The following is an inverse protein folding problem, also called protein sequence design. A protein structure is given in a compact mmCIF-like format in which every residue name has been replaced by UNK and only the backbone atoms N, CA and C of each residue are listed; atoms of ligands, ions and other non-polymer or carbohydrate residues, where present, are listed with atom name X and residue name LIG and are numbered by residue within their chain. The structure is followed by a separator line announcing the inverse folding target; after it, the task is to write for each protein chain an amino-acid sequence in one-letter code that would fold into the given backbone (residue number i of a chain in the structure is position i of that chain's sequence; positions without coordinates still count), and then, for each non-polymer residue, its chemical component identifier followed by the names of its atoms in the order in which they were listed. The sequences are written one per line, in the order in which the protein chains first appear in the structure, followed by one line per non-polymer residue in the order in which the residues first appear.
data_IF_899267091552
#
_entry.id   IF_899267091552
#
_cell.length_a   1.000
_cell.length_b   1.000
_cell.length_c   1.000
_cell.angle_alpha   90.00
_cell.angle_beta   90.00
_cell.angle_gamma   90.00
#
_symmetry.space_group_name_H-M   'P 1'
#
loop_
_entity.id
_entity.type
_entity.pdbx_description
1 polymer ?
#
# COMPACT_ATOMS: atom_id res chain seq x y z
N UNK A 1 1.60 -4.79 -16.21
CA UNK A 1 2.55 -4.75 -17.61
C UNK A 1 4.58 -4.02 -17.16
N UNK A 2 5.48 -4.41 -17.29
CA UNK A 2 6.63 -3.51 -17.33
C UNK A 2 6.96 -2.95 -18.27
N UNK A 3 6.84 -1.77 -18.65
CA UNK A 3 7.39 -0.69 -19.61
C UNK A 3 8.33 -1.56 -20.79
N UNK A 4 9.37 -1.75 -19.89
CA UNK A 4 10.56 -2.48 -20.44
C UNK A 4 10.07 -4.45 -19.54
N UNK A 5 10.06 -4.93 -20.62
CA UNK A 5 9.59 -6.83 -20.13
C UNK A 5 10.62 -7.22 -19.63
N UNK A 6 11.26 -6.24 -18.33
CA UNK A 6 12.59 -7.02 -17.67
C UNK A 6 11.70 -6.97 -16.12
N UNK A 7 12.08 -8.11 -15.51
CA UNK A 7 11.59 -8.28 -14.04
C UNK A 7 12.54 -7.18 -13.18
N UNK A 8 11.54 -6.42 -12.14
CA UNK A 8 12.63 -5.69 -11.20
C UNK A 8 12.00 -6.28 -9.80
N UNK A 9 13.63 -7.05 -9.31
CA UNK A 9 13.28 -7.25 -8.06
C UNK A 9 13.31 -5.95 -6.72
N UNK A 10 12.68 -6.39 -5.97
CA UNK A 10 12.94 -5.58 -4.92
C UNK A 10 13.28 -6.54 -3.62
N UNK A 11 14.39 -6.09 -2.66
CA UNK A 11 14.45 -6.66 -1.61
C UNK A 11 14.22 -5.81 0.08
N UNK A 12 13.34 -6.72 0.70
CA UNK A 12 12.64 -5.53 1.85
C UNK A 12 13.70 -6.23 3.29
N UNK A 13 14.38 -5.17 3.37
CA UNK A 13 15.45 -5.29 4.67
C UNK A 13 14.40 -5.31 5.66
N UNK A 14 15.05 -6.00 7.05
CA UNK A 14 14.59 -6.22 8.44
C UNK A 14 14.29 -4.98 9.15
N UNK A 15 14.66 -3.61 8.42
CA UNK A 15 14.66 -2.55 9.15
C UNK A 15 13.44 -1.97 9.49
N UNK A 16 13.02 -1.13 11.25
CA UNK A 16 12.11 -0.36 11.57
C UNK A 16 12.26 1.06 10.89
N UNK A 17 10.49 1.14 10.46
CA UNK A 17 9.87 2.74 10.21
C UNK A 17 9.16 3.13 11.25
N UNK A 18 9.77 4.29 11.72
CA UNK A 18 9.01 4.77 13.03
C UNK A 18 8.69 3.64 13.88
N UNK A 19 9.70 2.94 14.43
CA UNK A 19 9.62 2.17 15.75
C UNK A 19 8.38 1.09 14.68
N UNK A 20 8.09 0.63 13.71
CA UNK A 20 7.12 -0.73 12.89
C UNK A 20 8.32 -1.28 12.15
N UNK A 21 8.29 -2.53 12.23
CA UNK A 21 9.16 -4.11 11.80
C UNK A 21 8.05 -4.18 10.29
N UNK A 22 8.41 -3.90 9.48
CA UNK A 22 8.13 -3.94 8.04
C UNK A 22 7.86 -5.70 7.67
N UNK A 23 8.91 -6.29 8.06
CA UNK A 23 8.74 -7.58 8.15
C UNK A 23 7.80 -8.24 9.33
N UNK A 24 7.47 -7.43 10.27
CA UNK A 24 6.30 -7.75 11.40
C UNK A 24 4.79 -7.80 10.78
N UNK A 25 4.81 -6.88 10.02
CA UNK A 25 3.56 -6.42 9.38
C UNK A 25 2.99 -8.00 8.13
N UNK A 26 4.71 -7.71 7.51
CA UNK A 26 4.40 -9.02 6.09
C UNK A 26 3.59 -9.88 6.88
N UNK A 27 4.80 -10.54 7.80
CA UNK A 27 4.16 -12.00 8.32
C UNK A 27 2.76 -12.11 8.86
N UNK A 28 2.25 -11.17 10.26
CA UNK A 28 1.24 -10.70 10.17
C UNK A 28 -0.21 -10.98 9.09
N UNK A 29 -0.13 -9.97 8.05
CA UNK A 29 -0.55 -10.05 6.73
C UNK A 29 -0.51 -11.08 6.21
N UNK A 30 0.53 -12.32 6.26
CA UNK A 30 0.25 -13.38 5.16
C UNK A 30 -0.53 -14.09 6.44
N UNK A 31 -0.67 -14.49 7.67
CA UNK A 31 -1.01 -15.16 8.67
C UNK A 31 -2.88 -14.87 8.23
N UNK A 32 -2.80 -13.97 8.33
CA UNK A 32 -4.70 -13.28 8.15
C UNK A 32 -5.44 -13.72 7.04
N UNK A 33 -4.15 -14.17 5.23
CA UNK A 33 -4.73 -14.21 4.65
C UNK A 33 -5.30 -16.16 4.57
N UNK A 34 -6.34 -16.42 4.27
CA UNK A 34 -7.00 -17.43 3.96
C UNK A 34 -6.09 -18.22 3.32
N UNK A 35 -5.77 -19.53 3.16
CA UNK A 35 -4.66 -20.16 2.38
C UNK A 35 -5.24 -20.78 0.94
N UNK A 36 -6.91 -20.46 1.00
CA UNK A 36 -7.80 -21.08 -0.19
C UNK A 36 -7.62 -20.07 -1.60
N UNK A 37 -6.83 -19.21 -1.61
CA UNK A 37 -6.92 -17.98 -2.63
C UNK A 37 -6.13 -18.77 -3.93
N UNK A 38 -6.40 -19.02 -5.14
CA UNK A 38 -6.47 -19.24 -6.81
C UNK A 38 -5.95 -18.16 -7.21
N UNK A 39 -5.36 -17.41 -6.56
CA UNK A 39 -4.79 -16.02 -7.85
C UNK A 39 -3.42 -15.50 -7.24
N UNK A 40 -2.39 -15.59 -7.71
CA UNK A 40 -1.17 -14.54 -7.36
C UNK A 40 -1.15 -13.78 -6.64
N UNK A 41 -2.11 -12.69 -6.68
CA UNK A 41 -2.03 -11.33 -6.17
C UNK A 41 -1.82 -11.04 -4.92
N UNK A 42 -0.80 -10.20 -4.30
CA UNK A 42 -0.70 -10.13 -3.15
C UNK A 42 -1.80 -9.44 -2.07
N UNK A 43 -2.28 -8.26 -2.50
CA UNK A 43 -3.71 -7.95 -1.67
C UNK A 43 -4.84 -8.23 -1.92
N UNK A 44 -5.17 -8.84 -0.72
CA UNK A 44 -6.97 -9.26 -0.77
C UNK A 44 -7.75 -8.43 -0.47
N UNK A 45 -8.91 -8.51 -0.56
CA UNK A 45 -10.26 -7.33 -0.05
C UNK A 45 -10.25 -7.65 1.21
N UNK A 46 -10.45 -6.55 2.31
CA UNK A 46 -10.94 -7.14 3.46
C UNK A 46 -12.38 -6.24 3.21
N UNK A 47 -12.93 -7.46 4.35
CA UNK A 47 -14.88 -6.95 4.22
C UNK A 47 -15.36 -7.49 5.61
N UNK A 48 -15.93 -6.80 6.13
CA UNK A 48 -16.34 -6.88 7.59
C UNK A 48 -15.51 -7.78 8.78
N UNK A 49 -14.02 -7.29 8.72
CA UNK A 49 -13.59 -8.11 9.55
C UNK A 49 -12.48 -8.81 9.45
N UNK A 50 -13.06 -9.60 7.97
CA UNK A 50 -12.28 -10.46 7.38
C UNK A 50 -11.85 -10.23 5.79
N UNK A 51 -10.65 -11.02 5.81
CA UNK A 51 -10.08 -11.10 4.80
C UNK A 51 -10.66 -12.23 3.59
N UNK A 52 -11.33 -11.32 2.27
CA UNK A 52 -11.55 -12.13 1.09
C UNK A 52 -10.84 -13.25 0.00
N UNK A 53 -11.58 -13.99 -0.52
CA UNK A 53 -10.72 -14.40 -1.40
C UNK A 53 -10.37 -13.60 -2.85
N UNK A 54 -11.38 -12.69 -2.91
CA UNK A 54 -11.47 -11.53 -3.84
C UNK A 54 -10.40 -10.85 -4.10
N UNK A 55 -9.50 -10.08 -5.26
CA UNK A 55 -8.40 -9.11 -5.43
C UNK A 55 -8.99 -7.88 -4.82
N UNK A 56 -8.27 -7.26 -4.16
CA UNK A 56 -8.23 -5.29 -3.89
C UNK A 56 -8.54 -4.68 -5.61
N UNK A 57 -9.61 -4.06 -5.77
CA UNK A 57 -9.43 -3.41 -7.14
C UNK A 57 -8.43 -2.38 -7.15
N UNK A 58 -7.93 -2.20 -7.97
CA UNK A 58 -7.15 -1.09 -8.40
C UNK A 58 -7.58 0.48 -8.43
N UNK A 59 -8.77 0.77 -7.95
CA UNK A 59 -8.97 2.20 -7.61
C UNK A 59 -9.24 1.93 -6.06
N UNK A 60 -9.64 1.05 -5.68
CA UNK A 60 -9.85 0.99 -4.14
C UNK A 60 -8.39 1.51 -3.27
N UNK A 61 -7.08 0.30 -4.07
CA UNK A 61 -5.84 1.06 -3.37
C UNK A 61 -5.62 2.72 -3.86
N UNK A 62 -5.78 3.22 -5.10
CA UNK A 62 -5.33 4.25 -5.67
C UNK A 62 -6.26 5.42 -4.58
N UNK A 63 -7.65 4.80 -3.68
CA UNK A 63 -8.20 6.24 -3.23
C UNK A 63 -7.32 5.86 -1.32
N UNK A 64 -7.01 5.01 -1.06
CA UNK A 64 -6.23 4.81 0.01
C UNK A 64 -5.64 6.36 0.59
N UNK A 65 -4.91 6.76 -0.03
CA UNK A 65 -4.21 8.05 -0.23
C UNK A 65 -5.11 9.08 0.13
N UNK A 66 -6.05 9.32 -0.34
CA UNK A 66 -6.75 10.14 -0.06
C UNK A 66 -8.29 9.74 0.88
N UNK A 67 -8.30 8.53 1.67
CA UNK A 67 -8.79 8.64 2.94
C UNK A 67 -8.17 9.11 3.82
N UNK A 68 -6.76 8.66 4.05
CA UNK A 68 -6.14 8.99 4.74
C UNK A 68 -5.70 10.39 5.06
N UNK A 69 -5.31 11.12 4.26
CA UNK A 69 -5.35 12.70 4.23
C UNK A 69 -6.69 13.00 4.48
N UNK A 70 -8.02 13.24 4.51
CA UNK A 70 -9.41 12.86 4.46
C UNK A 70 -9.24 12.98 6.12
N UNK A 71 -8.50 11.39 6.80
CA UNK A 71 -8.82 10.98 8.25
C UNK A 71 -8.12 12.02 8.86
N UNK A 72 -6.73 12.39 8.41
CA UNK A 72 -5.34 13.41 8.71
C UNK A 72 -6.04 15.23 8.82
N UNK A 73 -7.61 15.43 7.85
CA UNK A 73 -7.67 16.59 8.12
C UNK A 73 -6.61 17.86 7.37
N UNK A 74 -6.10 17.40 6.05
CA UNK A 74 -5.17 17.97 5.47
C UNK A 74 -5.66 18.95 4.56
N UNK A 75 -5.08 19.73 4.18
CA UNK A 75 -5.63 20.63 3.20
C UNK A 75 -5.45 20.03 1.90
N UNK A 76 -6.60 20.18 0.67
CA UNK A 76 -6.56 19.12 -0.29
C UNK A 76 -6.27 17.84 -0.44
N UNK A 77 -7.42 16.97 0.45
CA UNK A 77 -7.48 15.86 0.36
C UNK A 77 -7.42 15.24 -0.80
N UNK A 78 -7.87 15.77 -2.06
CA UNK A 78 -8.31 15.16 -3.32
C UNK A 78 -7.13 15.11 -4.59
N UNK A 79 -6.10 15.58 -3.74
CA UNK A 79 -5.20 16.00 -4.47
C UNK A 79 -4.25 14.39 -4.20
N UNK A 80 -4.08 13.37 -3.22
CA UNK A 80 -4.02 12.65 -3.00
C UNK A 80 -4.31 11.06 -3.87
N UNK A 81 -4.19 11.25 -5.19
CA UNK A 81 -4.32 9.42 -5.54
C UNK A 81 -3.29 8.64 -5.58
N UNK A 82 -3.49 7.56 -5.93
CA UNK A 82 -2.59 6.26 -6.21
C UNK A 82 -1.25 6.25 -6.73
N UNK A 83 -0.82 7.55 -7.26
CA UNK A 83 0.30 8.11 -8.12
C UNK A 83 1.06 8.46 -6.17
N UNK A 84 0.54 9.01 -5.61
CA UNK A 84 1.06 9.35 -4.13
C UNK A 84 2.11 8.03 -3.29
N UNK A 85 1.69 7.05 -3.85
CA UNK A 85 2.30 5.82 -3.17
C UNK A 85 3.36 5.21 -4.48
N UNK A 86 3.97 5.87 -5.62
CA UNK A 86 4.65 5.57 -6.45
C UNK A 86 5.90 7.02 -6.48
N UNK A 87 7.27 6.53 -5.90
CA UNK A 87 7.89 7.68 -6.15
C UNK A 87 8.39 7.22 -7.78
N UNK A 88 8.91 8.74 -8.54
CA UNK A 88 9.83 10.06 -8.20
C UNK A 88 9.58 11.63 -7.69
N UNK A 89 9.79 12.46 -6.84
CA UNK A 89 9.42 14.10 -6.99
C UNK A 89 8.09 14.22 -6.39
N UNK A 90 7.01 13.61 -6.54
CA UNK A 90 6.22 14.76 -5.72
C UNK A 90 6.22 14.18 -4.06
N UNK A 91 6.98 12.88 -3.61
CA UNK A 91 6.91 12.86 -2.29
C UNK A 91 8.02 13.74 -1.90
N UNK A 92 8.92 14.41 -1.97
CA UNK A 92 9.67 15.33 -1.65
C UNK A 92 8.94 16.37 -1.07
N UNK A 93 7.79 17.13 -1.45
CA UNK A 93 6.96 17.94 -0.95
C UNK A 93 6.13 17.21 0.21
N UNK A 94 5.61 16.25 0.47
CA UNK A 94 5.08 16.14 1.70
C UNK A 94 6.39 15.19 2.42
N UNK A 95 7.21 15.41 2.46
CA UNK A 95 8.49 15.38 3.45
C UNK A 95 8.63 16.37 4.09
N UNK A 96 8.68 17.79 2.87
CA UNK A 96 9.23 18.78 3.65
C UNK A 96 8.08 19.87 4.12
N UNK A 97 6.38 19.17 4.21
CA UNK A 97 5.25 19.79 5.04
C UNK A 97 5.03 19.09 6.29
N UNK A 98 5.70 17.86 6.59
CA UNK A 98 5.53 17.04 7.26
C UNK A 98 6.61 17.05 8.55
N UNK A 99 8.02 17.56 8.50
CA UNK A 99 9.31 17.80 8.92
C UNK A 99 9.52 19.72 9.25
#
# INVERSE_FOLDING_TARGET
DSKTKMQITFVITNETINGTSVHGIYRKYVSLRSVKTEHTRFFVNYIKGKCTIQVIGKNTIAKIPYKIAKYLELPDAEGYTGHSFRPPRLCWLMLEEIY
#
